data_IF_046436226799
#
_entry.id   IF_046436226799
#
_cell.length_a   1.000
_cell.length_b   1.000
_cell.length_c   1.000
_cell.angle_alpha   90.00
_cell.angle_beta   90.00
_cell.angle_gamma   90.00
#
_symmetry.space_group_name_H-M   'P 1'
#
loop_
_entity.id
_entity.type
_entity.pdbx_description
1 polymer ?
#
# COMPACT_ATOMS: atom_id res chain seq x y z
N UNK A 1 23.58 53.44 -44.21
CA UNK A 1 23.97 52.02 -44.05
C UNK A 1 24.14 51.20 -43.02
N UNK A 2 23.50 50.38 -42.12
CA UNK A 2 23.92 49.09 -42.02
C UNK A 2 24.04 49.33 -40.26
N UNK A 3 22.82 49.44 -39.67
CA UNK A 3 22.39 49.10 -38.11
C UNK A 3 21.39 47.99 -37.60
N UNK A 4 21.00 47.00 -38.74
CA UNK A 4 19.92 46.10 -38.29
C UNK A 4 20.33 44.91 -37.93
N UNK A 5 21.29 44.22 -38.17
CA UNK A 5 21.45 42.70 -38.01
C UNK A 5 21.90 42.85 -37.05
N UNK A 6 22.14 43.20 -35.54
CA UNK A 6 22.57 42.46 -34.46
C UNK A 6 21.97 42.76 -33.20
N UNK A 7 20.05 42.57 -33.70
CA UNK A 7 19.09 42.89 -32.45
C UNK A 7 18.35 41.43 -32.69
N UNK A 8 18.32 40.69 -34.04
CA UNK A 8 17.85 39.40 -33.95
C UNK A 8 18.47 38.13 -33.29
N UNK A 9 19.62 38.35 -33.45
CA UNK A 9 20.64 37.36 -32.78
C UNK A 9 20.56 37.15 -31.33
N UNK A 10 19.99 38.16 -31.06
CA UNK A 10 20.01 38.03 -29.05
C UNK A 10 18.78 37.80 -28.76
N UNK A 11 17.25 37.38 -29.79
CA UNK A 11 16.22 37.25 -29.01
C UNK A 11 16.12 35.75 -29.10
N UNK A 12 16.76 35.14 -29.93
CA UNK A 12 16.78 33.78 -30.23
C UNK A 12 17.30 33.06 -29.33
N UNK A 13 18.48 32.91 -28.47
CA UNK A 13 19.29 32.60 -27.46
C UNK A 13 18.42 32.35 -26.08
N UNK A 14 17.76 33.57 -25.87
CA UNK A 14 16.64 33.41 -24.83
C UNK A 14 15.70 32.32 -24.91
N UNK A 15 15.01 32.20 -26.01
CA UNK A 15 14.29 31.27 -26.46
C UNK A 15 14.74 29.97 -26.27
N UNK A 16 15.93 29.49 -26.27
CA UNK A 16 16.02 27.94 -26.46
C UNK A 16 16.65 27.82 -24.15
N UNK A 17 16.50 28.65 -23.67
CA UNK A 17 16.47 28.80 -21.80
C UNK A 17 15.34 27.96 -21.40
N UNK A 18 14.22 28.27 -21.81
CA UNK A 18 12.77 27.91 -22.05
C UNK A 18 12.39 26.83 -21.82
N UNK A 19 12.95 25.94 -22.58
CA UNK A 19 12.77 24.02 -22.87
C UNK A 19 13.20 23.78 -21.89
N UNK A 20 14.55 23.56 -21.12
CA UNK A 20 14.92 23.37 -20.46
C UNK A 20 14.04 22.90 -19.23
N UNK A 21 13.00 23.16 -19.23
CA UNK A 21 12.28 22.52 -17.87
C UNK A 21 12.65 21.37 -17.40
N UNK A 22 13.21 20.72 -16.12
CA UNK A 22 13.78 19.84 -15.23
C UNK A 22 12.18 18.51 -15.60
N UNK A 23 12.40 17.80 -16.28
CA UNK A 23 11.23 16.71 -15.90
C UNK A 23 11.32 16.00 -14.40
N UNK A 24 10.91 16.94 -14.04
CA UNK A 24 10.26 16.68 -12.61
C UNK A 24 9.78 15.18 -12.89
N UNK A 25 10.79 14.36 -11.86
CA UNK A 25 10.51 13.02 -12.24
C UNK A 25 9.50 12.58 -11.20
N UNK A 26 8.51 11.78 -12.27
CA UNK A 26 7.56 11.17 -11.47
C UNK A 26 7.84 9.88 -10.69
N UNK A 27 8.84 9.54 -10.52
CA UNK A 27 9.30 8.44 -9.70
C UNK A 27 9.60 8.61 -7.99
N UNK A 28 9.48 7.50 -7.38
CA UNK A 28 9.29 7.02 -6.22
C UNK A 28 10.82 8.09 -5.46
N UNK A 29 10.73 8.63 -4.56
CA UNK A 29 11.28 9.48 -3.67
C UNK A 29 11.87 8.74 -2.52
N UNK A 30 12.88 8.01 -2.00
CA UNK A 30 13.44 7.91 -0.48
C UNK A 30 13.10 8.37 0.55
N UNK A 31 11.97 8.47 1.35
CA UNK A 31 11.44 9.36 2.24
C UNK A 31 12.47 8.92 3.59
N UNK A 32 11.95 7.74 3.89
CA UNK A 32 13.05 6.73 5.29
C UNK A 32 13.46 5.76 5.02
N UNK A 33 14.32 5.01 5.80
CA UNK A 33 14.81 4.01 5.90
C UNK A 33 14.84 4.11 7.74
N UNK A 34 14.43 3.33 8.52
CA UNK A 34 14.44 3.03 9.82
C UNK A 34 14.31 1.04 10.02
N UNK A 35 15.25 1.03 10.87
CA UNK A 35 15.42 -0.58 11.15
C UNK A 35 14.92 -1.63 9.98
N UNK A 36 15.37 -0.98 9.18
CA UNK A 36 14.61 -2.31 7.69
C UNK A 36 13.82 -2.08 7.17
N UNK A 37 12.83 -1.16 7.24
CA UNK A 37 11.46 -0.86 6.42
C UNK A 37 12.42 0.51 5.77
N UNK A 38 11.88 0.90 4.30
CA UNK A 38 12.04 1.14 3.30
C UNK A 38 11.04 1.92 2.73
N UNK A 39 10.73 3.42 2.92
CA UNK A 39 9.51 4.14 2.58
C UNK A 39 10.22 5.03 1.47
N UNK A 40 9.03 4.98 0.36
CA UNK A 40 9.03 5.93 -0.94
C UNK A 40 7.92 6.44 -0.82
N UNK A 41 8.29 8.09 -1.30
CA UNK A 41 6.44 8.29 -1.61
C UNK A 41 7.08 8.75 -3.00
N UNK A 42 5.66 9.08 -3.76
CA UNK A 42 5.54 9.40 -5.45
C UNK A 42 4.43 10.12 -5.23
N UNK A 43 4.48 11.64 -5.84
CA UNK A 43 3.50 12.23 -6.07
C UNK A 43 2.31 11.21 -7.41
N UNK A 44 0.88 11.81 -6.95
CA UNK A 44 -0.76 10.96 -7.38
C UNK A 44 -1.25 11.55 -8.33
N UNK A 45 -0.98 12.10 -9.76
CA UNK A 45 -1.95 13.25 -10.84
C UNK A 45 -3.38 12.30 -10.39
N UNK A 46 -4.25 13.28 -10.23
CA UNK A 46 -4.37 15.06 -10.20
C UNK A 46 -4.32 15.24 -9.29
N UNK A 47 -4.10 14.71 -8.16
CA UNK A 47 -3.96 15.08 -6.44
C UNK A 47 -3.02 15.58 -5.55
N UNK A 48 -2.73 15.51 -4.61
CA UNK A 48 -1.77 16.52 -4.21
C UNK A 48 -1.14 15.47 -2.95
N UNK A 49 -1.61 14.21 -2.96
CA UNK A 49 -1.72 13.05 -2.36
C UNK A 49 -0.75 11.97 -2.75
N UNK A 50 0.18 11.91 -1.69
CA UNK A 50 0.88 10.52 -1.97
C UNK A 50 0.58 9.65 -2.30
N UNK A 51 1.19 8.86 -3.04
CA UNK A 51 1.14 6.88 -3.12
C UNK A 51 2.50 6.83 -2.38
N UNK A 52 2.36 5.76 -1.51
CA UNK A 52 3.58 5.29 -0.54
C UNK A 52 3.73 3.91 -1.04
N UNK A 53 5.27 3.52 -1.50
CA UNK A 53 5.45 2.31 -1.09
C UNK A 53 6.58 2.50 -0.18
N UNK A 54 6.16 0.66 0.36
CA UNK A 54 7.04 0.27 1.83
C UNK A 54 7.90 -0.82 1.23
N UNK A 55 8.74 -1.37 1.94
CA UNK A 55 9.47 -2.53 1.79
C UNK A 55 10.47 -2.70 2.92
N UNK A 56 10.02 -4.36 3.47
CA UNK A 56 10.81 -4.85 4.43
C UNK A 56 11.47 -6.17 4.35
N UNK A 57 12.53 -6.89 4.92
CA UNK A 57 12.65 -8.08 4.82
C UNK A 57 11.99 -8.97 6.61
N UNK A 58 11.27 -9.93 6.39
CA UNK A 58 10.58 -10.21 7.49
C UNK A 58 10.90 -12.38 7.75
N UNK A 59 11.49 -12.57 8.95
CA UNK A 59 11.66 -13.71 8.99
C UNK A 59 10.83 -14.87 9.13
N UNK A 60 9.70 -14.35 8.42
CA UNK A 60 8.22 -15.57 8.48
C UNK A 60 8.11 -15.81 7.07
N UNK A 61 7.25 -16.83 6.87
CA UNK A 61 6.79 -17.26 5.34
C UNK A 61 5.62 -16.10 4.64
N UNK A 62 5.10 -16.15 3.64
CA UNK A 62 4.63 -15.51 3.32
C UNK A 62 2.60 -15.17 3.27
N UNK A 63 2.49 -16.71 3.47
CA UNK A 63 1.31 -17.01 4.32
C UNK A 63 1.04 -16.39 5.93
N UNK A 64 2.26 -15.82 6.40
CA UNK A 64 2.25 -15.14 8.02
C UNK A 64 1.22 -13.50 7.46
N UNK A 65 1.55 -12.94 6.18
CA UNK A 65 1.77 -11.64 6.11
C UNK A 65 -0.27 -11.85 6.03
N UNK A 66 -0.85 -12.80 5.30
CA UNK A 66 -2.35 -13.24 5.08
C UNK A 66 -2.87 -13.06 6.07
N UNK A 67 -2.60 -13.71 7.44
CA UNK A 67 -3.15 -14.00 8.06
C UNK A 67 -3.31 -12.94 9.10
N UNK A 68 -1.79 -11.79 9.32
CA UNK A 68 -2.36 -10.50 9.65
C UNK A 68 -3.47 -9.72 9.15
N UNK A 69 -3.46 -10.44 7.59
CA UNK A 69 -4.15 -8.65 7.71
C UNK A 69 -5.60 -9.47 7.23
N UNK A 70 -6.24 -10.57 7.27
CA UNK A 70 -7.52 -10.81 7.41
C UNK A 70 -7.71 -11.10 9.20
N UNK A 71 -6.94 -10.95 10.19
CA UNK A 71 -7.60 -10.82 11.42
C UNK A 71 -8.00 -9.97 11.82
N UNK A 72 -9.40 -9.78 11.53
CA UNK A 72 -10.75 -8.54 11.81
C UNK A 72 -10.59 -8.11 13.06
N UNK A 73 -9.81 -9.63 14.16
CA UNK A 73 -10.20 -9.19 15.58
C UNK A 73 -9.48 -8.52 16.24
N UNK A 74 -7.73 -8.35 15.27
CA UNK A 74 -6.35 -7.67 15.58
C UNK A 74 -6.55 -6.85 15.04
N UNK A 75 -6.72 -5.82 14.37
CA UNK A 75 -6.92 -4.87 13.63
C UNK A 75 -6.27 -4.02 13.76
N UNK A 76 -6.80 -3.14 15.26
CA UNK A 76 -5.71 -2.29 15.87
C UNK A 76 -4.06 -2.03 16.29
N UNK A 77 -3.86 -3.30 16.10
CA UNK A 77 -2.39 -3.60 16.75
C UNK A 77 -1.94 -2.98 15.33
N UNK A 78 -1.94 -3.02 14.26
CA UNK A 78 -1.43 -3.06 12.88
C UNK A 78 -1.67 -1.81 12.35
N UNK A 79 -2.96 -1.26 12.32
CA UNK A 79 -4.27 -0.33 12.25
C UNK A 79 -4.49 0.69 13.44
N UNK A 80 -3.53 1.45 13.70
CA UNK A 80 -4.21 1.66 15.41
C UNK A 80 -4.90 2.85 14.77
N UNK A 81 -5.45 3.83 14.00
CA UNK A 81 -6.34 4.77 13.67
C UNK A 81 -7.67 3.82 13.31
N UNK A 82 -7.40 2.43 12.79
CA UNK A 82 -9.33 1.87 12.93
C UNK A 82 -9.86 1.82 13.83
N UNK A 83 -10.86 2.34 13.65
CA UNK A 83 -12.02 2.23 15.07
C UNK A 83 -13.21 0.73 15.14
N UNK A 84 -13.19 0.45 13.61
CA UNK A 84 -14.24 -0.72 13.31
C UNK A 84 -13.43 -1.50 12.10
N UNK A 85 -12.91 -2.88 11.96
CA UNK A 85 -12.98 -3.45 10.74
C UNK A 85 -14.47 -4.27 10.79
N UNK A 86 -14.36 -4.93 9.92
CA UNK A 86 -15.64 -5.98 9.31
C UNK A 86 -15.51 -5.76 7.78
N UNK A 87 -15.69 -7.73 7.24
CA UNK A 87 -15.78 -8.25 6.26
C UNK A 87 -17.36 -8.39 5.79
N UNK A 88 -17.60 -7.67 5.47
CA UNK A 88 -18.98 -7.48 4.38
C UNK A 88 -19.50 -8.56 4.06
N UNK A 89 -18.85 -8.79 3.13
CA UNK A 89 -18.74 -10.21 2.20
C UNK A 89 -17.81 -10.85 1.26
N UNK A 90 -17.84 -12.25 0.81
CA UNK A 90 -16.69 -13.21 0.77
C UNK A 90 -17.21 -13.65 -0.68
N UNK A 91 -17.35 -12.49 -2.50
CA UNK A 91 -17.70 -12.99 -3.06
C UNK A 91 -17.05 -14.12 -3.71
N UNK A 92 -15.98 -14.32 -3.67
CA UNK A 92 -14.89 -15.50 -3.93
C UNK A 92 -14.14 -15.72 -3.20
N UNK A 93 -13.47 -17.55 -2.80
CA UNK A 93 -12.92 -17.72 -1.72
C UNK A 93 -11.02 -17.02 -1.65
N UNK A 94 -10.77 -16.54 -2.69
CA UNK A 94 -10.01 -15.71 -2.97
C UNK A 94 -9.78 -13.52 -2.87
N UNK A 95 -11.46 -13.68 -2.59
CA UNK A 95 -12.01 -12.05 -2.68
C UNK A 95 -12.62 -11.59 -0.98
N UNK A 96 -12.13 -10.73 -0.09
CA UNK A 96 -12.94 -10.19 0.47
C UNK A 96 -13.59 -8.53 0.53
N UNK A 97 -14.72 -8.17 1.00
CA UNK A 97 -15.20 -6.75 0.72
C UNK A 97 -15.31 -6.65 2.46
N UNK A 98 -14.57 -5.57 2.35
CA UNK A 98 -14.36 -5.13 4.18
C UNK A 98 -15.06 -3.63 4.23
N UNK A 99 -15.29 -3.34 5.46
CA UNK A 99 -15.35 -2.01 5.97
C UNK A 99 -14.83 -1.60 7.10
N UNK A 100 -14.13 -0.61 6.47
CA UNK A 100 -13.11 -0.05 7.62
C UNK A 100 -13.39 1.17 8.32
N UNK A 101 -13.86 1.52 9.00
CA UNK A 101 -13.83 3.14 10.17
C UNK A 101 -12.19 3.37 10.36
N UNK A 102 -12.18 4.62 10.31
CA UNK A 102 -10.53 5.07 10.40
C UNK A 102 -11.14 6.58 11.40
N UNK A 103 -10.41 6.45 12.06
CA UNK A 103 -10.40 7.84 13.42
C UNK A 103 -9.88 8.80 12.70
N UNK A 104 -10.12 10.38 12.96
CA UNK A 104 -9.53 11.75 12.71
C UNK A 104 -9.31 12.52 13.67
N UNK A 105 -8.53 13.40 13.34
CA UNK A 105 -8.26 14.27 14.64
C UNK A 105 -9.74 15.00 14.86
N UNK A 106 -9.96 15.66 15.59
CA UNK A 106 -10.68 16.69 15.74
C UNK A 106 -10.37 18.05 15.50
N UNK A 107 -11.66 18.95 14.64
CA UNK A 107 -12.72 18.92 14.60
C UNK A 107 -12.83 17.72 13.13
N UNK A 108 -12.21 17.12 12.60
CA UNK A 108 -12.45 16.55 11.40
C UNK A 108 -13.55 15.09 11.32
N UNK A 109 -14.42 15.11 10.36
CA UNK A 109 -15.24 13.61 10.45
C UNK A 109 -14.01 12.40 10.15
N UNK A 110 -14.58 11.12 11.17
CA UNK A 110 -13.70 10.21 10.92
C UNK A 110 -14.09 9.73 9.46
N UNK A 111 -13.22 9.05 8.79
CA UNK A 111 -13.42 8.45 7.59
C UNK A 111 -13.83 7.46 7.48
N UNK A 112 -14.64 6.86 6.64
CA UNK A 112 -15.03 5.26 5.79
C UNK A 112 -14.59 4.86 5.05
N UNK A 113 -13.97 3.49 4.78
CA UNK A 113 -13.17 2.79 3.70
C UNK A 113 -13.64 1.81 2.98
N UNK A 114 -14.44 1.52 2.25
CA UNK A 114 -14.91 -0.15 2.06
C UNK A 114 -14.06 -0.38 0.76
N UNK A 115 -13.42 -1.89 0.76
CA UNK A 115 -12.76 -2.16 -0.08
C UNK A 115 -12.66 -3.61 -0.38
N UNK A 116 -12.48 -3.66 -1.76
CA UNK A 116 -12.82 -5.01 -2.62
C UNK A 116 -11.04 -5.37 -2.45
N UNK A 117 -10.86 -6.83 -2.39
CA UNK A 117 -9.49 -7.30 -2.43
C UNK A 117 -9.32 -8.47 -3.05
N UNK A 118 -8.38 -9.07 -3.90
CA UNK A 118 -8.38 -10.16 -4.43
C UNK A 118 -6.93 -10.63 -4.12
N UNK A 119 -6.98 -11.91 -3.80
CA UNK A 119 -5.67 -12.37 -3.42
C UNK A 119 -5.35 -13.21 -4.87
N UNK A 120 -4.19 -13.14 -5.23
CA UNK A 120 -3.27 -14.06 -6.15
C UNK A 120 -2.11 -15.02 -5.38
N UNK A 121 -2.00 -15.96 -5.33
CA UNK A 121 -1.09 -17.07 -5.38
C UNK A 121 -0.18 -17.95 -6.30
N UNK A 122 1.19 -17.32 -5.64
CA UNK A 122 2.43 -17.37 -6.54
C UNK A 122 2.91 -19.33 -6.71
N UNK A 123 3.56 -19.39 -7.96
CA UNK A 123 4.16 -20.94 -7.79
C UNK A 123 4.75 -20.75 -6.86
N UNK A 124 5.66 -19.89 -6.44
CA UNK A 124 6.80 -20.19 -5.71
C UNK A 124 5.81 -19.95 -3.81
N UNK A 125 4.86 -20.15 -3.63
CA UNK A 125 4.24 -19.56 -2.76
C UNK A 125 4.45 -18.06 -2.33
N UNK A 126 4.51 -17.11 -3.02
CA UNK A 126 4.60 -16.03 -3.07
C UNK A 126 3.11 -15.42 -2.97
N UNK A 127 2.78 -14.03 -2.52
CA UNK A 127 1.20 -14.12 -2.50
C UNK A 127 1.39 -12.31 -2.93
N UNK A 128 0.02 -12.39 -3.62
CA UNK A 128 -0.51 -10.53 -4.24
C UNK A 128 -1.78 -10.76 -3.57
N UNK A 129 -2.05 -9.68 -3.00
CA UNK A 129 -3.38 -9.02 -2.10
C UNK A 129 -3.58 -7.64 -3.10
N UNK A 130 -3.87 -7.48 -3.93
CA UNK A 130 -4.81 -6.39 -4.97
C UNK A 130 -6.06 -5.53 -4.04
N UNK A 131 -6.01 -4.23 -3.92
CA UNK A 131 -7.20 -4.06 -2.93
C UNK A 131 -7.34 -2.53 -3.88
N UNK A 132 -9.09 -2.36 -4.22
CA UNK A 132 -9.37 -1.00 -4.34
C UNK A 132 -10.36 -0.94 -3.62
N UNK A 133 -11.19 0.72 -3.81
CA UNK A 133 -12.20 1.06 -3.10
C UNK A 133 -13.29 0.71 -3.83
N UNK A 134 -14.14 0.37 -3.21
CA UNK A 134 -15.62 -0.48 -3.50
C UNK A 134 -16.48 0.34 -2.73
N UNK A 135 -16.65 1.85 -2.87
CA UNK A 135 -17.91 2.99 -2.02
C UNK A 135 -19.02 2.69 -2.20
N UNK A 136 -19.73 2.05 -3.30
CA UNK A 136 -20.83 2.15 -3.12
C UNK A 136 -21.24 0.44 -2.80
N UNK A 137 -20.70 -0.51 -2.73
CA UNK A 137 -20.79 -1.49 -1.52
C UNK A 137 -21.52 -1.33 -0.31
N UNK A 138 -22.01 -0.06 0.28
CA UNK A 138 -22.83 0.12 1.46
C UNK A 138 -22.97 1.46 1.17
N UNK A 139 -24.54 1.85 1.33
CA UNK A 139 -24.76 3.50 1.62
C UNK A 139 -23.65 3.73 2.60
N UNK A 140 -23.67 5.28 2.28
CA UNK A 140 -22.42 6.18 3.94
C UNK A 140 -23.54 6.00 4.87
N UNK A 141 -22.60 6.02 6.15
CA UNK A 141 -23.10 7.01 7.52
C UNK A 141 -23.09 7.90 7.64
N UNK A 142 -23.43 8.44 8.31
CA UNK A 142 -24.51 9.58 8.49
C UNK A 142 -23.00 10.37 9.61
N UNK A 143 -22.48 11.61 9.09
CA UNK A 143 -21.13 12.00 10.19
C UNK A 143 -19.68 11.27 9.91
N UNK A 144 -20.14 10.61 8.66
CA UNK A 144 -18.71 10.34 8.13
C UNK A 144 -18.45 10.48 6.40
N UNK A 145 -17.17 10.63 6.27
CA UNK A 145 -16.63 10.82 4.94
C UNK A 145 -16.29 9.63 4.61
N UNK A 146 -16.99 9.00 3.15
CA UNK A 146 -16.41 8.17 2.42
C UNK A 146 -15.42 8.12 1.41
N UNK A 147 -14.50 7.78 1.90
CA UNK A 147 -13.18 7.31 0.58
C UNK A 147 -13.81 6.94 -0.46
N UNK A 148 -13.55 7.50 -1.63
CA UNK A 148 -14.32 6.74 -2.78
C UNK A 148 -12.92 6.49 -4.02
N UNK A 149 -11.74 6.67 -3.70
CA UNK A 149 -10.77 6.64 -4.40
C UNK A 149 -9.46 5.98 -3.23
N UNK A 150 -9.50 4.69 -3.43
CA UNK A 150 -8.02 3.76 -2.82
C UNK A 150 -7.51 2.56 -3.71
N UNK A 151 -6.31 2.79 -3.36
CA UNK A 151 -5.69 1.42 -4.17
C UNK A 151 -4.85 0.96 -2.98
N UNK A 152 -4.40 -0.21 -3.27
CA UNK A 152 -3.06 -0.90 -2.94
C UNK A 152 -2.90 -2.52 -3.23
N UNK A 153 -1.64 -2.48 -2.94
CA UNK A 153 -1.21 -4.01 -3.38
C UNK A 153 -0.04 -4.05 -2.73
N UNK A 154 -0.16 -5.32 -2.04
CA UNK A 154 0.33 -6.53 -1.14
C UNK A 154 0.96 -7.56 -2.09
N UNK A 155 2.66 -7.31 -1.74
CA UNK A 155 3.26 -8.43 -2.06
C UNK A 155 3.87 -9.02 -0.74
N UNK A 156 4.04 -10.55 -0.74
CA UNK A 156 4.33 -11.31 0.36
C UNK A 156 5.73 -12.34 -1.03
N UNK A 157 6.87 -11.98 -0.77
CA UNK A 157 7.43 -12.91 -1.81
C UNK A 157 8.75 -13.20 -1.16
N UNK A 158 8.98 -14.89 -0.59
CA UNK A 158 10.17 -15.85 -0.50
C UNK A 158 10.83 -15.33 -1.02
N UNK A 159 12.29 -15.76 -0.15
CA UNK A 159 13.55 -15.31 -0.46
C UNK A 159 14.44 -16.58 0.10
N UNK A 160 15.32 -16.75 -0.78
CA UNK A 160 16.04 -17.57 -0.97
C UNK A 160 17.33 -18.25 0.42
N UNK A 161 16.97 -16.82 1.14
CA UNK A 161 17.57 -17.20 2.91
C UNK A 161 16.46 -17.52 3.55
N UNK A 162 15.16 -17.48 3.18
CA UNK A 162 14.08 -18.13 4.38
C UNK A 162 13.45 -16.99 4.76
N UNK A 163 13.47 -15.92 4.05
CA UNK A 163 12.93 -14.40 5.17
C UNK A 163 11.44 -14.20 3.64
N UNK A 164 11.02 -13.53 3.95
CA UNK A 164 9.92 -12.80 2.93
C UNK A 164 10.38 -11.27 2.81
N UNK A 165 10.48 -11.18 1.59
CA UNK A 165 9.87 -9.59 1.51
C UNK A 165 8.52 -9.31 0.99
N UNK A 166 8.25 -8.45 1.98
CA UNK A 166 6.72 -7.87 2.31
C UNK A 166 6.68 -6.45 1.13
N UNK A 167 6.06 -6.18 0.48
CA UNK A 167 5.97 -4.77 0.13
C UNK A 167 4.38 -4.36 -0.32
N UNK A 168 4.29 -3.00 0.22
CA UNK A 168 3.01 -2.30 -0.08
C UNK A 168 3.23 -1.19 -0.88
N UNK A 169 2.57 -1.53 -1.66
CA UNK A 169 2.11 -0.19 -2.85
C UNK A 169 0.64 0.67 -2.55
N UNK A 170 0.48 2.01 -2.48
CA UNK A 170 -0.84 2.21 -1.78
C UNK A 170 -0.94 3.59 -2.52
N UNK A 171 -2.22 3.91 -2.77
CA UNK A 171 -2.78 5.30 -2.74
C UNK A 171 -3.96 5.57 -1.85
N UNK A 172 -4.60 6.47 -1.64
CA UNK A 172 -5.69 6.95 -0.87
C UNK A 172 -6.09 8.14 -1.17
N UNK A 173 -7.33 8.96 -1.30
CA UNK A 173 -7.68 10.27 -1.26
C UNK A 173 -8.55 10.23 -0.16
N UNK A 174 -8.33 10.92 0.89
CA UNK A 174 -8.78 11.10 2.22
C UNK A 174 -9.99 11.78 2.22
N UNK A 175 -10.25 12.77 0.85
CA UNK A 175 -11.29 13.42 1.09
C UNK A 175 -10.66 15.06 0.54
N UNK A 176 -11.29 15.84 0.00
CA UNK A 176 -10.82 17.05 -0.65
C UNK A 176 -10.79 18.12 0.55
N UNK A 177 -11.26 17.86 1.61
CA UNK A 177 -11.22 18.90 2.72
C UNK A 177 -10.15 19.36 3.20
N UNK A 178 -9.12 17.73 3.21
CA UNK A 178 -7.97 18.10 3.81
C UNK A 178 -6.90 18.38 3.18
N UNK A 179 -6.20 19.04 3.83
CA UNK A 179 -4.60 19.76 3.12
C UNK A 179 -3.58 18.68 3.11
N UNK A 180 -3.23 18.50 1.53
CA UNK A 180 -1.99 17.31 1.74
C UNK A 180 -0.76 17.45 2.65
N UNK A 181 -0.44 19.17 3.14
CA UNK A 181 0.52 18.93 4.20
C UNK A 181 -0.16 18.61 5.35
N UNK A 182 -0.98 17.99 5.42
CA UNK A 182 -1.62 17.54 7.30
C UNK A 182 -1.08 16.37 6.81
N UNK A 183 -1.90 15.93 5.50
CA UNK A 183 -2.21 14.49 5.46
C UNK A 183 -1.34 13.65 4.99
N UNK A 184 -0.03 14.20 4.49
CA UNK A 184 1.12 13.20 3.52
C UNK A 184 2.07 12.96 4.47
N UNK A 185 2.46 13.64 6.02
CA UNK A 185 2.92 13.21 6.95
C UNK A 185 2.70 12.05 7.31
N UNK A 186 1.20 12.72 7.80
CA UNK A 186 -0.17 11.48 9.05
C UNK A 186 0.17 10.06 7.93
N UNK A 187 0.12 10.48 6.95
CA UNK A 187 -0.21 8.91 6.09
C UNK A 187 1.41 8.37 5.99
N UNK A 188 2.48 9.22 6.10
CA UNK A 188 3.48 7.95 5.61
C UNK A 188 3.87 7.52 7.83
N UNK A 189 3.35 8.50 8.34
CA UNK A 189 4.25 7.62 9.94
C UNK A 189 2.97 6.48 10.37
N UNK A 190 1.74 6.97 9.99
CA UNK A 190 0.99 5.60 10.36
C UNK A 190 0.98 3.81 9.25
N UNK A 191 1.73 4.73 8.19
CA UNK A 191 2.15 3.51 7.31
C UNK A 191 3.85 2.64 7.99
N UNK A 192 4.19 3.62 8.06
CA UNK A 192 5.76 3.13 9.01
C UNK A 192 5.45 2.62 10.21
N UNK A 193 4.22 2.89 11.36
CA UNK A 193 4.09 2.27 12.52
C UNK A 193 3.02 0.60 12.53
N UNK A 194 2.38 0.69 11.01
CA UNK A 194 1.54 -0.10 10.36
C UNK A 194 2.51 -1.58 10.35
N UNK A 195 3.84 -1.16 9.66
CA UNK A 195 4.82 -1.92 9.21
C UNK A 195 5.79 -2.49 10.24
N UNK A 196 5.92 -1.90 11.16
CA UNK A 196 6.79 -2.43 12.49
C UNK A 196 5.55 -2.89 13.12
N UNK A 197 4.35 -2.97 12.99
CA UNK A 197 3.69 -3.49 13.91
C UNK A 197 3.41 -5.27 12.99
N UNK A 198 2.99 -4.91 12.10
CA UNK A 198 3.31 -6.47 10.67
C UNK A 198 3.84 -7.36 10.93
N UNK A 199 5.14 -6.79 11.03
CA UNK A 199 6.76 -7.31 10.83
C UNK A 199 7.05 -8.42 12.55
N UNK A 200 6.50 -7.99 13.71
CA UNK A 200 6.06 -8.02 14.57
C UNK A 200 4.99 -9.36 14.58
N UNK A 201 3.85 -8.70 14.40
CA UNK A 201 3.05 -10.03 14.46
C UNK A 201 3.05 -11.29 12.95
N UNK A 202 4.07 -11.09 12.37
CA UNK A 202 4.04 -12.50 11.08
C UNK A 202 5.40 -12.95 11.91
N UNK A 203 6.01 -12.59 12.52
CA UNK A 203 6.93 -13.43 13.61
C UNK A 203 6.13 -14.20 14.34
N UNK A 204 5.35 -13.50 15.28
CA UNK A 204 4.71 -14.44 16.13
C UNK A 204 3.21 -15.06 15.65
N UNK A 205 3.19 -15.22 14.66
CA UNK A 205 2.03 -15.95 13.77
C UNK A 205 2.22 -17.11 13.95
N UNK A 206 1.82 -18.21 14.29
CA UNK A 206 1.47 -19.48 14.66
C UNK A 206 1.30 -20.42 12.96
N UNK A 207 1.72 -20.01 11.96
CA UNK A 207 1.35 -20.24 10.14
C UNK A 207 2.93 -21.25 10.32
N UNK A 208 1.97 -23.06 10.36
CA UNK A 208 2.82 -23.62 9.97
C UNK A 208 3.56 -23.49 8.32
N UNK A 209 5.15 -23.59 8.97
CA UNK A 209 5.74 -23.78 7.50
C UNK A 209 4.75 -24.59 6.75
N UNK A 210 3.82 -24.54 5.82
CA UNK A 210 3.43 -25.00 4.28
C UNK A 210 4.78 -25.46 3.71
N UNK A 211 5.41 -26.45 3.93
CA UNK A 211 6.05 -26.76 3.10
C UNK A 211 5.96 -26.65 1.54
N UNK A 212 6.25 -25.01 0.93
CA UNK A 212 6.40 -24.96 -0.56
C UNK A 212 7.92 -24.69 -0.91
N UNK A 213 8.64 -25.61 -0.05
CA UNK A 213 9.85 -25.50 -0.52
C UNK A 213 10.20 -26.93 -0.83
N UNK A 214 10.63 -26.46 -2.59
CA UNK A 214 10.62 -28.10 -3.18
C UNK A 214 9.60 -28.42 -3.81
N UNK A 215 9.09 -28.05 -4.45
CA UNK A 215 7.98 -29.59 -5.58
C UNK A 215 9.53 -28.97 -6.76
N UNK A 216 10.51 -29.65 -7.11
CA UNK A 216 11.04 -30.17 -7.91
C UNK A 216 9.76 -30.62 -8.35
N UNK A 217 9.94 -31.10 -9.99
CA UNK A 217 8.92 -31.67 -10.52
C UNK A 217 9.29 -33.54 -10.78
N UNK A 218 9.13 -33.69 -9.66
CA UNK A 218 9.54 -35.45 -9.40
C UNK A 218 8.26 -35.65 -8.89
N UNK A 219 6.75 -36.03 -9.43
CA UNK A 219 5.32 -36.65 -8.78
C UNK A 219 5.64 -37.67 -7.44
N UNK A 220 4.74 -37.30 -6.63
CA UNK A 220 3.85 -37.63 -5.95
C UNK A 220 3.04 -36.47 -4.70
N UNK A 221 2.24 -36.37 -4.98
CA UNK A 221 1.26 -35.90 -4.57
C UNK A 221 1.35 -36.49 -2.84
N UNK A 222 1.35 -35.19 -2.08
CA UNK A 222 1.67 -35.16 -0.54
C UNK A 222 0.74 -34.17 -0.41
N UNK A 223 -0.72 -34.87 0.79
CA UNK A 223 -1.85 -34.34 1.19
C UNK A 223 -0.87 -33.18 2.37
N UNK A 224 -1.38 -32.13 2.58
CA UNK A 224 -1.07 -31.61 3.77
C UNK A 224 -1.88 -31.70 4.62
N UNK A 225 -1.91 -32.75 5.62
CA UNK A 225 -2.69 -33.05 7.00
C UNK A 225 -2.92 -32.64 7.76
N UNK A 226 -3.91 -31.00 8.50
CA UNK A 226 -4.02 -30.29 9.64
C UNK A 226 -4.61 -31.21 10.36
N UNK A 227 -3.38 -31.52 11.41
CA UNK A 227 -3.90 -31.89 12.84
C UNK A 227 -3.93 -30.46 13.86
N UNK A 228 -4.94 -30.93 15.13
CA UNK A 228 -5.43 -30.15 15.92
C UNK A 228 -4.64 -29.66 16.32
#
# INVERSE_FOLDING_TARGET
MGKAGSLMMRVGIWLLWLLCMPAWGQGWHLQAGEEGILLWTRPHPPGAFLALRLEMYVAAPPAALLAVLRDTGRHQEWLPQSLEVRVLAKPAPDEDIVYTRLAAPWPVQDRELITHSRLQRLPDCGLVLSVWAAPDALPPYPGRVRIRTSEGRWEALPQLNGTTLVRLETYTNPGDTLPAWLVNPMATDAALQSFRAIRRLMVAAPVGICACLHQRPSGKHGACNATP
#
